data_IF_251125536912
#
_entry.id   IF_251125536912
#
_cell.length_a   1.000
_cell.length_b   1.000
_cell.length_c   1.000
_cell.angle_alpha   90.00
_cell.angle_beta   90.00
_cell.angle_gamma   90.00
#
_symmetry.space_group_name_H-M   'P 1'
#
loop_
_entity.id
_entity.type
_entity.pdbx_description
1 polymer ?
#
# COMPACT_ATOMS: atom_id res chain seq x y z
N UNK A 1 -25.53 -33.03 -9.87
CA UNK A 1 -25.97 -31.89 -10.32
C UNK A 1 -24.85 -31.41 -11.27
N UNK A 2 -25.58 -31.09 -12.55
CA UNK A 2 -24.48 -30.78 -13.69
C UNK A 2 -24.81 -29.02 -13.62
N UNK A 3 -23.45 -28.38 -12.99
CA UNK A 3 -23.35 -27.30 -13.30
C UNK A 3 -22.91 -26.37 -14.90
N UNK A 4 -24.21 -25.52 -15.14
CA UNK A 4 -23.53 -24.81 -16.61
C UNK A 4 -22.13 -24.30 -16.41
N UNK A 5 -21.61 -24.00 -17.79
CA UNK A 5 -20.46 -23.35 -17.87
C UNK A 5 -20.76 -22.03 -16.96
N UNK A 6 -21.67 -21.61 -17.24
CA UNK A 6 -22.04 -20.19 -16.95
C UNK A 6 -22.09 -19.91 -15.29
N UNK A 7 -22.25 -20.84 -14.52
CA UNK A 7 -22.35 -21.18 -12.98
C UNK A 7 -20.34 -21.87 -12.22
N UNK A 8 -20.09 -22.58 -13.14
CA UNK A 8 -18.67 -23.04 -13.19
C UNK A 8 -17.71 -21.64 -13.42
N UNK A 9 -18.08 -20.56 -14.34
CA UNK A 9 -17.22 -19.33 -14.99
C UNK A 9 -17.53 -18.31 -13.35
N UNK A 10 -18.45 -18.18 -13.42
CA UNK A 10 -18.68 -17.55 -12.26
C UNK A 10 -18.51 -18.05 -11.02
N UNK A 11 -18.44 -18.89 -10.38
CA UNK A 11 -17.55 -19.71 -9.29
C UNK A 11 -16.09 -19.28 -8.96
N UNK A 12 -16.09 -19.33 -10.36
CA UNK A 12 -14.18 -19.39 -10.89
C UNK A 12 -13.96 -18.02 -10.54
N UNK A 13 -14.85 -16.87 -11.28
CA UNK A 13 -14.26 -15.53 -11.00
C UNK A 13 -14.31 -15.02 -9.54
N UNK A 14 -15.07 -16.03 -8.63
CA UNK A 14 -15.27 -15.04 -7.07
C UNK A 14 -14.23 -15.99 -6.49
N UNK A 15 -14.09 -17.05 -6.93
CA UNK A 15 -12.48 -17.50 -6.47
C UNK A 15 -11.26 -16.29 -6.80
N UNK A 16 -11.47 -16.61 -7.61
CA UNK A 16 -9.96 -15.60 -8.57
C UNK A 16 -10.17 -14.19 -7.41
N UNK A 17 -11.25 -13.43 -7.69
CA UNK A 17 -11.60 -12.51 -6.90
C UNK A 17 -11.12 -12.00 -5.26
N UNK A 18 -11.50 -13.32 -4.67
CA UNK A 18 -11.43 -13.71 -3.11
C UNK A 18 -9.97 -13.88 -2.70
N UNK A 19 -9.31 -14.59 -4.40
CA UNK A 19 -7.49 -14.93 -4.12
C UNK A 19 -6.94 -13.22 -4.46
N UNK A 20 -7.64 -12.74 -5.59
CA UNK A 20 -6.80 -11.26 -5.98
C UNK A 20 -7.06 -10.21 -4.89
N UNK A 21 -7.74 -10.18 -3.90
CA UNK A 21 -8.14 -9.46 -2.78
C UNK A 21 -7.35 -9.15 -1.87
N UNK A 22 -6.57 -10.42 -1.31
CA UNK A 22 -5.93 -11.13 -0.65
C UNK A 22 -4.85 -10.15 -0.58
N UNK A 23 -4.15 -10.16 -1.95
CA UNK A 23 -2.87 -9.50 -2.65
C UNK A 23 -2.90 -8.35 -3.35
N UNK A 24 -4.18 -7.56 -3.26
CA UNK A 24 -4.14 -6.17 -4.63
C UNK A 24 -4.59 -4.79 -3.65
N UNK A 25 -3.73 -3.78 -3.43
CA UNK A 25 -3.85 -2.48 -3.45
C UNK A 25 -5.22 -2.03 -3.15
N UNK A 26 -5.41 -1.20 -2.16
CA UNK A 26 -7.00 -0.42 -1.48
C UNK A 26 -7.89 0.18 -2.98
N UNK A 27 -7.48 0.43 -4.01
CA UNK A 27 -8.08 1.21 -4.96
C UNK A 27 -9.25 -0.02 -5.88
N UNK A 28 -8.57 -1.11 -6.10
CA UNK A 28 -9.09 -2.58 -6.23
C UNK A 28 -10.84 -2.89 -6.03
N UNK A 29 -10.76 -2.26 -4.70
CA UNK A 29 -11.63 -2.91 -3.99
C UNK A 29 -12.81 -2.83 -3.67
N UNK A 30 -13.74 -1.62 -4.72
CA UNK A 30 -14.88 -1.19 -5.08
C UNK A 30 -15.13 -2.36 -6.31
N UNK A 31 -14.25 -2.09 -7.07
CA UNK A 31 -14.56 -2.97 -8.44
C UNK A 31 -14.94 -3.94 -8.05
N UNK A 32 -13.83 -4.39 -7.31
CA UNK A 32 -13.60 -5.94 -7.11
C UNK A 32 -15.14 -7.00 -6.02
N UNK A 33 -15.43 -5.25 -5.16
CA UNK A 33 -16.55 -5.62 -4.94
C UNK A 33 -18.06 -5.66 -5.36
N UNK A 34 -18.02 -5.09 -6.68
CA UNK A 34 -19.14 -5.01 -7.38
C UNK A 34 -18.96 -6.33 -8.30
N UNK A 35 -17.85 -6.12 -8.69
CA UNK A 35 -17.70 -7.65 -9.71
C UNK A 35 -18.30 -8.95 -8.90
N UNK A 36 -17.89 -8.84 -7.20
CA UNK A 36 -18.09 -9.98 -6.67
C UNK A 36 -19.60 -10.53 -6.34
N UNK A 37 -20.39 -9.04 -6.08
CA UNK A 37 -21.71 -9.18 -6.37
C UNK A 37 -22.62 -9.47 -7.81
N UNK A 38 -21.67 -9.64 -8.62
CA UNK A 38 -22.44 -9.75 -9.79
C UNK A 38 -22.27 -11.27 -10.40
N UNK A 39 -21.07 -11.48 -9.81
CA UNK A 39 -20.84 -13.02 -10.14
C UNK A 39 -21.33 -13.92 -9.18
N UNK A 40 -21.20 -13.43 -7.94
CA UNK A 40 -22.68 -13.97 -6.90
C UNK A 40 -24.05 -14.09 -6.80
N UNK A 41 -24.41 -13.19 -7.95
CA UNK A 41 -26.00 -13.13 -8.80
C UNK A 41 -25.97 -13.49 -9.50
N UNK A 42 -24.95 -14.12 -10.77
CA UNK A 42 -24.89 -15.14 -11.91
C UNK A 42 -24.74 -16.49 -11.52
N UNK A 43 -23.86 -16.77 -10.08
CA UNK A 43 -23.88 -18.50 -9.95
C UNK A 43 -24.91 -18.62 -8.88
N UNK A 44 -25.83 -17.76 -8.29
CA UNK A 44 -26.97 -17.66 -7.98
C UNK A 44 -28.07 -18.13 -8.68
N UNK A 45 -28.23 -17.31 -9.81
CA UNK A 45 -29.03 -17.92 -10.98
C UNK A 45 -29.15 -18.99 -11.47
N UNK A 46 -28.09 -19.55 -11.69
CA UNK A 46 -28.13 -21.23 -11.94
C UNK A 46 -28.17 -22.59 -10.78
N UNK A 47 -27.50 -22.08 -9.78
CA UNK A 47 -27.50 -22.66 -8.61
C UNK A 47 -28.63 -23.01 -7.90
N UNK A 48 -29.56 -21.74 -7.68
CA UNK A 48 -31.15 -21.97 -7.05
C UNK A 48 -31.92 -22.74 -7.45
N UNK A 49 -32.40 -23.57 -6.97
CA UNK A 49 -33.56 -24.63 -7.22
C UNK A 49 -35.05 -23.45 -7.94
N UNK A 50 -35.46 -23.94 -9.11
CA UNK A 50 -36.45 -23.01 -9.67
C UNK A 50 -37.69 -22.82 -8.81
N UNK A 51 -37.85 -24.00 -7.90
CA UNK A 51 -38.99 -24.09 -6.85
C UNK A 51 -38.01 -24.37 -5.71
N UNK A 52 -37.65 -23.44 -4.62
CA UNK A 52 -37.37 -23.55 -3.60
C UNK A 52 -38.25 -24.42 -2.93
N UNK A 53 -38.03 -25.36 -2.37
CA UNK A 53 -38.94 -25.64 -0.79
C UNK A 53 -38.23 -25.12 0.21
N UNK A 54 -38.26 -24.15 0.49
CA UNK A 54 -37.79 -23.12 1.71
C UNK A 54 -37.35 -23.82 3.13
N UNK A 55 -36.25 -24.65 2.88
CA UNK A 55 -36.08 -25.27 4.34
C UNK A 55 -35.86 -24.10 5.34
N UNK A 56 -37.49 -24.26 5.65
CA UNK A 56 -37.93 -23.21 7.02
C UNK A 56 -36.70 -23.95 7.90
N UNK A 57 -35.72 -22.90 8.17
CA UNK A 57 -34.69 -22.74 8.86
C UNK A 57 -35.72 -22.51 10.15
N UNK A 58 -36.07 -24.18 10.58
CA UNK A 58 -36.58 -24.53 11.87
C UNK A 58 -37.03 -23.34 12.71
N UNK A 59 -35.55 -22.74 13.17
CA UNK A 59 -35.15 -21.64 14.26
C UNK A 59 -35.02 -20.48 13.42
N UNK A 60 -36.46 -19.58 14.05
CA UNK A 60 -36.04 -18.42 13.55
C UNK A 60 -34.72 -17.47 14.13
N UNK A 61 -34.71 -17.95 15.52
CA UNK A 61 -33.34 -16.88 16.00
C UNK A 61 -32.00 -17.26 15.05
N UNK A 62 -31.82 -18.00 14.16
CA UNK A 62 -30.87 -18.13 13.22
C UNK A 62 -30.69 -16.70 12.28
N UNK A 63 -31.93 -17.17 11.66
CA UNK A 63 -32.66 -16.01 10.29
C UNK A 63 -32.09 -14.39 11.00
N UNK A 64 -32.86 -14.51 12.83
CA UNK A 64 -32.47 -13.17 12.99
C UNK A 64 -31.15 -12.63 13.55
N UNK A 65 -30.27 -13.53 13.96
CA UNK A 65 -28.71 -13.86 14.37
C UNK A 65 -28.16 -13.13 12.85
N UNK A 66 -28.34 -14.41 11.74
CA UNK A 66 -27.88 -13.69 10.79
C UNK A 66 -28.47 -11.86 10.09
N UNK A 67 -29.57 -11.85 10.29
CA UNK A 67 -30.01 -10.39 10.53
C UNK A 67 -29.15 -9.34 10.85
N UNK A 68 -28.87 -9.71 12.18
CA UNK A 68 -28.40 -8.98 12.87
C UNK A 68 -27.29 -8.99 12.72
N UNK A 69 -25.69 -9.88 12.47
CA UNK A 69 -24.78 -9.90 12.05
C UNK A 69 -24.63 -8.50 10.45
N UNK A 70 -25.25 -9.20 9.69
CA UNK A 70 -24.92 -8.23 8.68
C UNK A 70 -25.49 -6.79 8.88
N UNK A 71 -26.56 -6.25 9.60
CA UNK A 71 -26.83 -4.97 9.86
C UNK A 71 -25.80 -4.52 10.75
N UNK A 72 -25.13 -4.90 11.50
CA UNK A 72 -23.94 -4.93 12.53
C UNK A 72 -22.87 -4.30 11.39
N UNK A 73 -22.37 -5.25 10.63
CA UNK A 73 -21.27 -5.51 9.58
C UNK A 73 -21.74 -4.46 8.50
N UNK A 74 -23.11 -3.97 7.95
CA UNK A 74 -22.92 -2.85 7.55
C UNK A 74 -23.24 -1.32 8.26
N UNK A 75 -23.60 -1.65 9.47
CA UNK A 75 -23.02 -0.08 10.40
C UNK A 75 -21.76 0.26 10.42
N UNK A 76 -20.92 -1.02 10.72
CA UNK A 76 -19.63 -0.93 10.67
C UNK A 76 -18.65 -0.17 9.72
N UNK A 77 -19.44 -0.44 8.75
CA UNK A 77 -18.86 0.01 7.01
C UNK A 77 -19.53 1.67 6.82
N UNK A 78 -20.53 2.18 7.96
CA UNK A 78 -21.01 3.24 6.94
C UNK A 78 -20.10 4.17 8.43
N UNK A 79 -19.59 3.56 9.51
CA UNK A 79 -19.41 4.38 10.20
C UNK A 79 -17.50 4.75 10.15
N UNK A 80 -16.76 4.03 9.94
CA UNK A 80 -15.52 3.38 8.95
C UNK A 80 -15.17 4.21 7.75
N UNK A 81 -16.12 4.14 7.05
CA UNK A 81 -16.50 5.41 5.69
C UNK A 81 -16.91 6.48 6.03
N UNK A 82 -18.11 7.07 7.22
CA UNK A 82 -17.99 8.77 7.53
C UNK A 82 -16.66 8.98 7.84
N UNK A 83 -15.61 8.23 8.66
CA UNK A 83 -14.43 8.33 9.41
C UNK A 83 -13.69 8.85 8.39
N UNK A 84 -13.42 7.83 7.04
CA UNK A 84 -12.72 8.10 6.03
C UNK A 84 -12.80 9.65 5.31
N UNK A 85 -14.08 9.99 5.19
CA UNK A 85 -14.37 11.17 4.15
C UNK A 85 -14.50 11.98 5.59
N UNK A 86 -14.04 12.15 6.82
CA UNK A 86 -14.12 13.29 7.89
C UNK A 86 -12.56 13.43 7.72
N UNK A 87 -11.26 12.35 7.37
CA UNK A 87 -10.12 12.35 7.23
C UNK A 87 -9.75 13.11 5.32
N UNK A 88 -10.69 12.78 4.34
CA UNK A 88 -10.12 13.16 3.06
C UNK A 88 -10.30 14.93 3.70
N UNK A 89 -11.58 15.26 4.02
CA UNK A 89 -11.67 16.50 4.07
C UNK A 89 -10.72 17.45 5.11
N UNK A 90 -9.81 17.02 6.01
CA UNK A 90 -8.73 16.88 6.73
C UNK A 90 -7.79 17.24 5.97
N UNK A 91 -7.70 16.18 5.14
CA UNK A 91 -6.14 16.09 3.77
C UNK A 91 -6.44 17.44 2.87
N UNK A 92 -7.78 17.57 2.67
CA UNK A 92 -8.10 19.00 1.99
C UNK A 92 -7.89 20.26 2.50
N UNK A 93 -8.22 20.60 3.90
CA UNK A 93 -8.12 21.86 4.13
C UNK A 93 -6.58 21.54 4.60
N UNK A 94 -5.85 20.85 4.53
CA UNK A 94 -3.65 20.79 5.00
C UNK A 94 -3.90 21.24 3.64
N UNK A 95 -4.29 20.65 2.35
CA UNK A 95 -4.16 21.57 1.31
C UNK A 95 -4.26 23.26 0.98
N UNK A 96 -5.56 23.09 1.23
CA UNK A 96 -5.92 24.53 1.59
C UNK A 96 -4.84 25.45 2.10
N UNK A 97 -4.49 25.05 3.02
CA UNK A 97 -4.05 26.16 4.17
C UNK A 97 -2.72 26.52 3.70
N UNK A 98 -2.20 27.96 4.01
CA UNK A 98 -1.10 28.20 3.86
C UNK A 98 0.06 28.25 4.89
N UNK A 99 -0.50 28.26 6.11
CA UNK A 99 0.00 27.98 7.62
C UNK A 99 0.81 27.03 7.69
N UNK A 100 1.71 26.61 7.96
CA UNK A 100 2.39 25.16 8.57
C UNK A 100 1.86 24.25 9.23
N UNK A 101 1.82 25.40 10.35
CA UNK A 101 1.53 25.06 11.49
C UNK A 101 -0.09 24.24 11.44
N UNK A 102 -0.80 24.94 10.84
CA UNK A 102 -2.54 24.35 10.97
C UNK A 102 -2.43 23.15 9.40
N UNK A 103 -1.45 23.04 8.66
CA UNK A 103 -1.37 22.03 7.65
C UNK A 103 -0.92 20.79 7.91
N UNK A 104 -0.15 21.16 9.20
CA UNK A 104 0.80 19.69 10.45
C UNK A 104 -0.38 19.51 11.29
N UNK A 105 -1.44 19.92 11.75
CA UNK A 105 -2.50 19.59 12.64
C UNK A 105 -3.57 18.65 11.83
N UNK A 106 -3.98 19.55 10.70
CA UNK A 106 -4.75 18.79 9.60
C UNK A 106 -4.43 17.60 9.28
N UNK A 107 -2.92 17.49 8.76
CA UNK A 107 -2.08 16.22 8.57
C UNK A 107 -2.59 15.04 9.85
N UNK A 108 -2.34 15.45 10.79
CA UNK A 108 -1.95 15.04 12.12
C UNK A 108 -3.84 14.20 12.71
N UNK A 109 -4.30 14.88 11.92
CA UNK A 109 -5.78 14.88 12.33
C UNK A 109 -6.78 13.85 11.43
N UNK A 110 -6.09 13.91 10.20
CA UNK A 110 -6.45 12.86 8.99
C UNK A 110 -5.38 11.54 9.40
N UNK A 111 -4.16 11.33 9.60
CA UNK A 111 -3.32 10.26 10.18
C UNK A 111 -4.49 9.71 11.07
N UNK A 112 -5.34 9.76 11.86
CA UNK A 112 -5.82 8.86 12.48
C UNK A 112 -6.81 8.71 12.05
N UNK A 113 -7.35 8.36 10.83
CA UNK A 113 -8.36 7.46 10.00
C UNK A 113 -7.72 7.05 9.03
N UNK A 114 -8.16 5.60 9.55
CA UNK A 114 -7.37 4.12 8.83
C UNK A 114 -7.75 4.11 7.28
N UNK A 115 -8.55 5.20 6.74
CA UNK A 115 -8.75 4.97 4.90
C UNK A 115 -7.85 6.01 4.46
N UNK A 116 -7.51 7.22 5.04
CA UNK A 116 -6.51 8.10 4.84
C UNK A 116 -4.96 8.10 5.88
N UNK A 117 -4.68 7.02 6.17
CA UNK A 117 -3.82 7.50 7.36
C UNK A 117 -2.41 7.19 7.09
N UNK A 118 -2.01 6.56 6.03
CA UNK A 118 -0.75 6.08 4.71
C UNK A 118 -0.56 7.27 3.93
N UNK A 119 -1.60 8.06 3.73
CA UNK A 119 -1.47 9.19 2.33
C UNK A 119 -1.45 10.45 3.08
N UNK A 120 -1.95 10.32 4.57
CA UNK A 120 -1.49 11.27 5.53
C UNK A 120 -0.31 11.41 6.13
N UNK A 121 0.38 10.03 6.29
CA UNK A 121 1.58 9.64 6.79
C UNK A 121 2.85 10.32 5.75
N UNK A 122 2.53 9.91 4.67
CA UNK A 122 3.06 10.46 3.31
C UNK A 122 3.53 12.16 3.63
N UNK A 123 1.96 12.65 3.33
CA UNK A 123 2.07 13.65 3.09
C UNK A 123 2.86 14.90 4.53
N UNK A 124 2.71 14.41 5.94
CA UNK A 124 3.41 14.44 6.88
C UNK A 124 4.89 14.50 6.30
N UNK A 125 5.43 13.42 6.13
CA UNK A 125 6.82 12.89 5.71
C UNK A 125 6.96 14.04 4.98
N UNK A 126 6.46 14.60 4.01
CA UNK A 126 6.82 15.71 2.65
C UNK A 126 7.03 16.81 3.67
N UNK A 127 5.64 17.53 4.27
CA UNK A 127 6.16 18.52 5.26
C UNK A 127 7.54 18.51 5.78
N UNK A 128 7.86 17.77 6.83
CA UNK A 128 9.25 17.56 7.53
C UNK A 128 9.83 17.67 6.41
N UNK A 129 10.10 17.18 5.00
CA UNK A 129 11.06 17.40 4.08
C UNK A 129 11.63 18.97 3.77
N UNK A 130 10.05 19.26 3.40
CA UNK A 130 9.68 20.84 2.73
C UNK A 130 10.66 21.63 4.11
N UNK A 131 10.20 21.12 5.37
CA UNK A 131 10.36 22.31 6.49
C UNK A 131 12.14 22.29 6.50
N UNK A 132 12.43 20.99 6.78
CA UNK A 132 13.79 20.70 6.82
C UNK A 132 14.74 21.43 5.93
N UNK A 133 14.49 21.50 4.50
CA UNK A 133 15.41 22.33 3.54
C UNK A 133 14.91 23.81 3.77
N UNK A 134 13.41 24.41 4.13
CA UNK A 134 13.53 25.68 4.15
C UNK A 134 14.39 26.09 5.25
N UNK A 135 14.05 25.50 6.88
CA UNK A 135 15.00 25.97 7.88
C UNK A 135 16.45 25.43 8.46
N UNK A 136 17.08 24.27 7.59
CA UNK A 136 18.33 23.98 7.88
C UNK A 136 17.91 22.73 9.03
N UNK A 137 16.99 22.56 9.66
CA UNK A 137 17.15 21.57 10.70
C UNK A 137 16.99 20.17 10.54
N UNK A 138 18.31 19.18 11.02
CA UNK A 138 18.44 18.19 10.58
C UNK A 138 17.41 16.84 11.78
N UNK A 139 16.91 17.61 12.49
CA UNK A 139 15.56 16.72 13.11
C UNK A 139 14.36 16.78 12.20
N UNK A 140 14.07 17.59 10.81
CA UNK A 140 12.80 17.57 10.14
C UNK A 140 13.45 16.81 9.71
N UNK A 141 14.70 16.83 9.24
CA UNK A 141 15.65 16.13 7.71
C UNK A 141 14.63 14.15 8.63
N UNK A 142 15.32 14.23 9.16
CA UNK A 142 15.59 13.40 10.14
C UNK A 142 14.15 12.52 10.30
N UNK A 143 13.14 12.73 10.69
CA UNK A 143 11.70 12.99 11.09
C UNK A 143 11.26 12.70 10.08
N UNK A 144 11.10 13.64 8.65
CA UNK A 144 10.76 13.30 6.99
C UNK A 144 11.02 11.94 6.50
N UNK A 145 12.59 11.63 7.42
CA UNK A 145 13.09 10.45 6.26
C UNK A 145 12.74 9.24 6.51
N UNK A 146 12.39 9.17 7.57
CA UNK A 146 12.31 7.97 8.76
C UNK A 146 10.57 8.09 7.99
N UNK A 147 9.67 8.95 8.52
CA UNK A 147 8.08 8.51 7.73
C UNK A 147 7.79 7.95 6.46
N UNK A 148 8.91 8.78 5.57
CA UNK A 148 8.81 8.97 4.08
C UNK A 148 9.67 6.96 4.11
N UNK A 149 10.32 6.51 4.67
CA UNK A 149 10.50 5.49 5.20
C UNK A 149 10.01 4.16 5.08
N UNK A 150 9.57 4.46 6.59
CA UNK A 150 8.45 3.97 6.58
C UNK A 150 6.78 3.52 5.96
N UNK A 151 6.82 4.73 5.28
CA UNK A 151 5.60 4.42 4.47
C UNK A 151 6.01 3.65 3.30
N UNK A 152 7.02 4.20 2.75
CA UNK A 152 7.67 3.11 1.21
C UNK A 152 7.60 1.63 1.32
N UNK A 153 7.95 1.08 2.63
CA UNK A 153 8.12 -0.32 3.06
C UNK A 153 6.97 -0.76 2.97
N UNK A 154 6.03 0.06 3.50
CA UNK A 154 4.46 -0.64 3.34
C UNK A 154 3.37 -0.38 1.67
N UNK A 155 3.77 0.88 1.19
CA UNK A 155 3.75 0.94 -0.16
C UNK A 155 4.28 1.61 -1.13
N UNK A 156 5.31 0.81 -1.58
CA UNK A 156 6.62 0.89 -2.50
C UNK A 156 6.12 1.59 -3.84
N UNK A 157 6.05 2.67 -3.95
CA UNK A 157 6.55 3.67 -4.83
C UNK A 157 7.31 4.35 -5.77
N UNK A 158 7.37 4.39 -7.26
CA UNK A 158 8.50 4.32 -7.94
C UNK A 158 9.04 6.32 -7.58
N UNK A 159 7.77 6.86 -7.24
CA UNK A 159 8.34 8.57 -6.84
C UNK A 159 9.55 8.35 -5.52
N UNK A 160 9.09 7.99 -4.25
CA UNK A 160 9.39 7.99 -3.26
C UNK A 160 10.67 7.23 -3.15
N UNK A 161 10.22 6.03 -3.99
CA UNK A 161 11.83 5.06 -4.07
C UNK A 161 13.02 6.26 -4.98
N UNK A 162 12.50 6.83 -5.98
CA UNK A 162 13.63 7.89 -6.33
C UNK A 162 14.20 9.51 -5.43
N UNK A 163 13.25 9.07 -4.44
CA UNK A 163 13.71 10.14 -3.36
C UNK A 163 14.19 9.91 -2.65
N UNK A 164 13.90 8.82 -1.84
CA UNK A 164 14.59 7.74 -0.90
C UNK A 164 16.53 7.67 -1.26
N UNK A 165 16.30 7.28 -2.40
CA UNK A 165 17.83 6.90 -2.95
C UNK A 165 18.26 8.34 -3.12
N UNK A 166 17.67 9.23 -3.65
CA UNK A 166 18.43 10.51 -3.61
C UNK A 166 18.89 11.22 -2.03
N UNK A 167 17.98 10.72 -1.20
CA UNK A 167 18.60 11.52 -0.10
C UNK A 167 19.11 10.47 1.11
N UNK A 168 18.97 9.19 0.72
CA UNK A 168 20.66 7.95 1.10
C UNK A 168 22.01 8.52 0.46
N UNK A 169 21.93 8.54 -0.60
CA UNK A 169 23.29 9.26 -1.55
C UNK A 169 23.62 10.43 -1.14
N UNK A 170 22.70 11.65 -0.96
CA UNK A 170 23.61 12.18 -0.30
C UNK A 170 23.72 12.41 1.19
N UNK A 171 23.09 11.67 2.10
CA UNK A 171 23.93 11.59 3.10
C UNK A 171 24.78 11.04 3.87
N UNK A 172 25.48 9.82 2.73
CA UNK A 172 26.12 8.49 2.68
C UNK A 172 25.67 7.67 3.58
N UNK A 173 24.48 7.07 3.92
CA UNK A 173 23.86 6.34 4.31
C UNK A 173 23.80 5.18 3.51
N UNK A 174 24.63 4.13 3.15
CA UNK A 174 25.30 3.48 2.04
C UNK A 174 24.19 2.31 2.44
N UNK A 175 23.88 1.65 3.65
CA UNK A 175 23.08 0.79 3.78
C UNK A 175 21.80 1.04 3.72
N UNK A 176 21.25 1.96 4.03
CA UNK A 176 19.48 2.40 3.94
C UNK A 176 19.31 2.49 1.92
N UNK A 177 20.53 3.37 1.55
CA UNK A 177 20.40 3.41 0.19
C UNK A 177 20.63 1.81 -0.47
N UNK A 178 21.35 0.85 -0.29
CA UNK A 178 21.38 -0.45 -0.11
C UNK A 178 19.48 -1.09 -0.26
N UNK A 179 19.26 -1.32 0.80
CA UNK A 179 17.83 -1.30 1.11
C UNK A 179 16.92 -0.61 0.06
N UNK A 180 17.01 0.70 -0.09
CA UNK A 180 15.86 1.06 -1.04
C UNK A 180 16.49 0.41 -2.74
N UNK A 181 17.57 0.50 -2.96
CA UNK A 181 18.34 0.16 -4.23
C UNK A 181 17.61 -1.38 -4.83
N UNK A 182 17.42 -2.16 -3.56
CA UNK A 182 16.53 -3.70 -4.20
C UNK A 182 15.81 -3.97 -4.70
N UNK A 183 14.43 -2.31 -4.71
CA UNK A 183 13.45 -2.74 -5.55
C UNK A 183 13.78 -2.11 -6.72
N UNK A 184 14.88 -1.42 -7.09
CA UNK A 184 15.08 -1.76 -8.65
C UNK A 184 15.33 -2.49 -9.71
N UNK A 185 16.21 -3.68 -8.43
CA UNK A 185 16.53 -4.77 -9.49
C UNK A 185 16.81 -5.85 -8.27
N UNK A 186 15.03 -6.39 -8.00
CA UNK A 186 14.65 -7.47 -7.50
C UNK A 186 15.32 -8.93 -6.96
N UNK A 187 16.25 -9.84 -8.61
CA UNK A 187 16.82 -10.53 -8.89
C UNK A 187 18.57 -10.69 -8.65
N UNK A 188 18.92 -9.10 -8.32
CA UNK A 188 20.63 -9.06 -8.12
C UNK A 188 20.85 -9.22 -6.59
N UNK A 189 19.75 -9.47 -5.89
CA UNK A 189 20.28 -9.48 -4.04
C UNK A 189 20.38 -11.18 -3.78
N UNK A 190 19.89 -12.33 -5.20
CA UNK A 190 19.94 -13.43 -4.38
C UNK A 190 21.22 -13.99 -5.50
N UNK A 191 22.28 -13.38 -6.00
CA UNK A 191 22.92 -13.85 -6.78
C UNK A 191 24.28 -13.19 -5.31
N UNK A 192 24.34 -12.82 -4.91
CA UNK A 192 25.25 -12.29 -3.78
C UNK A 192 25.47 -13.30 -2.52
N UNK A 193 24.83 -14.57 -2.54
CA UNK A 193 24.61 -15.46 -1.42
C UNK A 193 24.84 -17.11 -1.74
N UNK A 194 25.14 -16.79 -3.03
CA UNK A 194 25.24 -18.21 -3.65
C UNK A 194 26.37 -18.60 -4.64
N UNK A 195 27.84 -18.08 -4.09
CA UNK A 195 28.87 -17.85 -4.97
C UNK A 195 30.05 -17.48 -3.75
N UNK A 196 30.24 -18.89 -2.70
CA UNK A 196 31.87 -18.70 -2.06
C UNK A 196 32.84 -19.31 -2.95
N UNK A 197 33.61 -18.34 -4.27
CA UNK A 197 34.75 -18.45 -4.35
C UNK A 197 35.39 -16.90 -5.08
N UNK A 198 36.12 -16.76 -4.15
CA UNK A 198 37.32 -16.29 -5.27
C UNK A 198 37.28 -14.79 -5.55
N UNK A 199 37.65 -13.83 -5.05
CA UNK A 199 38.64 -13.01 -5.12
C UNK A 199 38.78 -12.14 -6.30
N UNK A 200 38.85 -11.14 -6.26
CA UNK A 200 40.04 -9.94 -6.87
C UNK A 200 39.34 -8.38 -6.88
N UNK A 201 40.13 -7.18 -5.93
CA UNK A 201 40.36 -6.49 -6.58
C UNK A 201 41.20 -6.36 -6.84
N UNK A 202 41.48 -5.09 -8.11
CA UNK A 202 42.85 -4.13 -8.11
C UNK A 202 42.38 -2.69 -7.35
N UNK A 203 43.34 -2.72 -5.81
CA UNK A 203 43.91 -1.26 -5.33
C UNK A 203 44.73 -1.14 -6.24
N UNK A 204 45.13 0.53 -6.19
CA UNK A 204 46.70 0.65 -6.15
C UNK A 204 47.04 1.63 -8.26
N UNK A 205 46.65 2.74 -7.65
CA UNK A 205 47.74 3.91 -7.93
C UNK A 205 48.71 4.20 -9.27
N UNK A 206 48.80 5.63 -9.75
CA UNK A 206 49.42 6.71 -10.15
C UNK A 206 50.62 6.25 -9.95
N UNK A 207 51.74 6.27 -10.68
CA UNK A 207 52.97 7.00 -10.78
C UNK A 207 53.63 7.07 -12.00
N UNK A 208 53.87 7.77 -13.01
CA UNK A 208 54.70 8.33 -13.08
C UNK A 208 56.00 7.74 -13.86
N UNK A 209 56.38 8.57 -15.04
CA UNK A 209 57.74 8.66 -15.31
C UNK A 209 58.30 8.42 -16.99
N UNK A 210 58.11 9.46 -17.84
CA UNK A 210 59.23 9.70 -18.35
C UNK A 210 59.61 8.54 -19.51
N UNK A 211 60.21 8.48 -20.70
CA UNK A 211 61.53 8.42 -21.30
C UNK A 211 60.95 7.59 -22.87
N UNK A 212 60.95 8.55 -24.03
CA UNK A 212 61.72 8.09 -25.11
C UNK A 212 62.08 7.24 -26.26
N UNK A 213 61.93 7.52 -27.64
CA UNK A 213 62.66 7.09 -28.58
C UNK A 213 62.38 5.98 -29.16
N UNK A 214 61.78 5.94 -30.02
CA UNK A 214 61.97 5.29 -31.88
C UNK A 214 60.94 5.70 -32.81
#
# INVERSE_FOLDING_TARGET
IRVGPEVAWACAMLFLMWFNAMWTRPFHRIENALWMAFAFALANRGMLPKVSEWTELRREWIVKLFGASMAAVALGGLIFLASGMYGDRQLRLALETQEAGKQLEYLQNAEKHLMVSDLAERQIAYHYLARARVTGNVDYLVEGINRLHTYFTREPQSRELNRLLGLYSKLGEIELYESVASYLHPWTSSDIVSSPDEKVFPSGNQKSGSGDVK
#
